data_IF_152945912588
#
_entry.id   IF_152945912588
#
_cell.length_a   1.000
_cell.length_b   1.000
_cell.length_c   1.000
_cell.angle_alpha   90.00
_cell.angle_beta   90.00
_cell.angle_gamma   90.00
#
_symmetry.space_group_name_H-M   'P 1'
#
loop_
_entity.id
_entity.type
_entity.pdbx_description
1 polymer ?
#
# COMPACT_ATOMS: atom_id res chain seq x y z
N UNK A 1 -19.43 24.18 -22.51
CA UNK A 1 -18.54 23.03 -23.17
C UNK A 1 -17.18 23.05 -22.31
N UNK A 2 -16.91 23.69 -20.92
CA UNK A 2 -15.51 23.38 -20.54
C UNK A 2 -15.86 22.65 -19.23
N UNK A 3 -16.90 21.70 -18.59
CA UNK A 3 -17.13 20.58 -17.56
C UNK A 3 -17.06 19.45 -18.15
N UNK A 4 -17.41 19.35 -19.72
CA UNK A 4 -16.84 17.86 -19.85
C UNK A 4 -15.36 17.66 -20.26
N UNK A 5 -14.89 18.48 -20.46
CA UNK A 5 -13.07 18.33 -20.34
C UNK A 5 -12.57 17.93 -19.18
N UNK A 6 -12.78 18.82 -18.48
CA UNK A 6 -12.27 19.18 -17.04
C UNK A 6 -13.18 17.90 -16.23
N UNK A 7 -13.93 17.00 -16.56
CA UNK A 7 -14.59 15.97 -15.92
C UNK A 7 -13.77 14.50 -16.53
N UNK A 8 -13.40 14.46 -17.85
CA UNK A 8 -13.04 13.04 -18.51
C UNK A 8 -11.70 12.98 -18.16
N UNK A 9 -10.71 14.51 -18.34
CA UNK A 9 -9.11 14.63 -17.69
C UNK A 9 -9.13 13.99 -15.93
N UNK A 10 -10.14 14.14 -14.98
CA UNK A 10 -9.90 14.21 -13.96
C UNK A 10 -10.00 12.95 -14.16
N UNK A 11 -11.06 11.80 -14.04
CA UNK A 11 -11.46 10.32 -14.53
C UNK A 11 -10.41 9.51 -15.13
N UNK A 12 -9.63 10.27 -16.45
CA UNK A 12 -8.49 9.78 -16.68
C UNK A 12 -7.60 9.95 -15.88
N UNK A 13 -6.98 10.90 -15.08
CA UNK A 13 -5.98 10.93 -13.96
C UNK A 13 -6.21 10.21 -12.84
N UNK A 14 -7.24 10.03 -12.83
CA UNK A 14 -7.71 8.74 -11.65
C UNK A 14 -7.77 7.55 -11.42
N UNK A 15 -8.43 7.00 -12.96
CA UNK A 15 -7.82 5.47 -13.36
C UNK A 15 -6.22 5.67 -14.13
N UNK A 16 -5.34 6.16 -14.58
CA UNK A 16 -4.30 6.22 -14.70
C UNK A 16 -3.62 6.11 -13.59
N UNK A 17 -3.62 6.70 -12.58
CA UNK A 17 -3.09 7.07 -11.04
C UNK A 17 -3.09 5.72 -10.32
N UNK A 18 -4.39 5.01 -10.52
CA UNK A 18 -4.81 4.00 -9.35
C UNK A 18 -4.24 2.73 -10.15
N UNK A 19 -3.91 2.95 -11.32
CA UNK A 19 -3.43 1.27 -12.21
C UNK A 19 -2.23 1.61 -11.43
N UNK A 20 -1.53 2.45 -11.73
CA UNK A 20 0.11 3.09 -11.47
C UNK A 20 0.43 2.62 -10.01
N UNK A 21 -0.47 3.37 -8.83
CA UNK A 21 -0.56 2.87 -8.01
C UNK A 21 -0.65 1.10 -7.45
N UNK A 22 -1.63 0.41 -7.76
CA UNK A 22 -1.89 -0.55 -7.66
C UNK A 22 -0.55 -1.91 -8.49
N UNK A 23 0.09 -1.32 -9.59
CA UNK A 23 1.86 -1.68 -9.86
C UNK A 23 2.99 -1.02 -8.75
N UNK A 24 2.59 -0.24 -8.23
CA UNK A 24 3.73 0.13 -7.50
C UNK A 24 3.56 -0.93 -5.98
N UNK A 25 2.49 -0.72 -5.82
CA UNK A 25 2.06 -1.69 -4.45
C UNK A 25 2.40 -2.91 -4.64
N UNK A 26 2.24 -3.72 -5.77
CA UNK A 26 2.32 -4.95 -6.18
C UNK A 26 3.53 -5.17 -6.16
N UNK A 27 4.78 -4.64 -6.65
CA UNK A 27 6.05 -4.65 -6.51
C UNK A 27 6.66 -4.49 -5.04
N UNK A 28 6.32 -3.52 -4.09
CA UNK A 28 6.41 -3.33 -2.83
C UNK A 28 6.41 -4.57 -1.98
N UNK A 29 4.88 -4.72 -2.57
CA UNK A 29 4.08 -5.86 -1.36
C UNK A 29 4.90 -7.39 -1.56
N UNK A 30 5.48 -8.00 -2.54
CA UNK A 30 6.19 -8.74 -3.49
C UNK A 30 7.79 -8.82 -2.76
N UNK A 31 8.03 -7.63 -3.20
CA UNK A 31 9.34 -7.53 -2.03
C UNK A 31 9.51 -7.44 -0.72
N UNK A 32 8.87 -7.29 0.13
CA UNK A 32 8.07 -6.90 1.50
C UNK A 32 7.93 -8.77 2.18
N UNK A 33 7.29 -9.17 1.51
CA UNK A 33 7.00 -10.40 1.53
C UNK A 33 8.01 -11.25 1.82
N UNK A 34 8.67 -11.23 0.85
CA UNK A 34 10.08 -12.38 0.45
C UNK A 34 11.51 -11.79 2.03
N UNK A 35 11.33 -10.29 2.14
CA UNK A 35 12.06 -9.80 3.15
C UNK A 35 11.44 -10.20 4.48
N UNK A 36 10.45 -10.32 4.80
CA UNK A 36 9.97 -10.66 6.31
C UNK A 36 10.25 -12.20 7.29
N UNK A 37 11.01 -12.96 6.36
CA UNK A 37 11.88 -13.87 7.25
C UNK A 37 13.58 -14.14 7.18
N UNK A 38 13.83 -13.16 6.68
CA UNK A 38 15.76 -13.39 6.44
C UNK A 38 15.76 -12.65 7.84
N UNK A 39 16.71 -13.48 8.59
CA UNK A 39 17.57 -12.86 9.77
C UNK A 39 18.95 -11.69 9.32
N UNK A 40 19.41 -12.10 7.69
CA UNK A 40 20.08 -11.22 7.34
C UNK A 40 19.24 -9.59 7.06
N UNK A 41 17.94 -9.49 6.58
CA UNK A 41 17.52 -8.02 6.89
C UNK A 41 17.49 -7.65 8.04
N UNK A 42 17.45 -7.76 9.48
CA UNK A 42 17.90 -7.87 10.46
C UNK A 42 19.31 -6.88 10.81
N UNK A 43 20.01 -7.60 10.58
CA UNK A 43 21.87 -7.07 9.99
C UNK A 43 21.51 -6.00 9.24
N UNK A 44 21.19 -6.24 7.92
CA UNK A 44 21.14 -5.20 7.11
C UNK A 44 20.27 -3.92 7.31
N UNK A 45 19.18 -3.77 8.09
CA UNK A 45 18.67 -2.84 8.65
C UNK A 45 19.44 -2.31 9.72
N UNK A 46 20.17 -2.85 10.51
CA UNK A 46 21.36 -2.01 11.56
C UNK A 46 22.70 -1.46 10.76
N UNK A 47 22.93 -2.39 10.13
CA UNK A 47 24.46 -1.86 9.22
C UNK A 47 23.57 -0.77 8.63
N UNK A 48 22.96 -0.88 7.55
CA UNK A 48 22.31 0.44 7.05
C UNK A 48 21.45 1.40 8.18
N UNK A 49 20.79 1.58 8.96
CA UNK A 49 20.68 2.34 10.45
C UNK A 49 22.00 3.13 10.59
N UNK A 50 23.08 2.09 10.97
CA UNK A 50 24.02 2.27 11.59
C UNK A 50 24.90 3.36 10.71
N UNK A 51 25.04 2.84 9.37
CA UNK A 51 26.17 3.93 8.06
C UNK A 51 24.93 5.22 7.95
N UNK A 52 24.07 4.99 7.72
CA UNK A 52 22.86 6.38 7.45
C UNK A 52 22.83 7.01 8.58
N UNK A 53 23.39 7.01 9.86
CA UNK A 53 23.50 7.74 10.82
C UNK A 53 25.22 8.89 10.73
N UNK A 54 25.56 7.62 10.10
CA UNK A 54 27.46 8.22 9.94
C UNK A 54 27.62 9.19 8.80
N UNK A 55 27.25 9.45 7.66
CA UNK A 55 27.96 10.08 6.35
C UNK A 55 27.28 10.45 5.05
N UNK A 56 25.39 10.09 4.95
CA UNK A 56 24.86 11.11 3.81
C UNK A 56 22.82 10.57 3.52
N UNK A 57 23.29 9.18 4.02
CA UNK A 57 21.77 9.02 3.77
C UNK A 57 20.81 9.02 5.64
N UNK A 58 21.28 10.42 6.04
CA UNK A 58 20.61 10.62 7.41
C UNK A 58 19.52 12.05 6.08
N UNK A 59 20.17 12.89 5.36
CA UNK A 59 19.83 13.57 5.13
C UNK A 59 18.34 13.05 3.86
N UNK A 60 18.92 11.75 3.06
CA UNK A 60 17.30 10.90 2.68
C UNK A 60 16.27 10.32 3.28
N UNK A 61 16.78 9.97 4.74
CA UNK A 61 15.50 9.53 5.64
C UNK A 61 14.86 10.60 6.10
N UNK A 62 15.59 11.63 6.47
CA UNK A 62 14.66 12.85 6.84
C UNK A 62 13.86 13.47 5.67
N UNK A 63 14.70 13.50 4.82
CA UNK A 63 13.74 13.73 2.90
C UNK A 63 12.40 13.41 2.86
N UNK A 64 12.95 11.42 3.29
CA UNK A 64 11.66 10.76 3.19
C UNK A 64 10.40 10.80 3.60
N UNK A 65 11.03 10.75 5.35
CA UNK A 65 9.95 11.03 6.33
C UNK A 65 9.10 12.71 6.36
N UNK A 66 9.99 13.22 5.74
CA UNK A 66 9.67 15.26 5.68
C UNK A 66 8.73 14.91 4.69
N UNK A 67 8.42 14.36 3.28
CA UNK A 67 7.60 14.05 2.26
C UNK A 67 6.25 13.05 2.84
N UNK A 68 6.90 12.16 3.34
CA UNK A 68 5.88 11.24 3.78
C UNK A 68 4.92 12.11 5.27
N UNK A 69 5.13 12.48 5.90
CA UNK A 69 4.22 13.37 6.99
C UNK A 69 3.95 14.29 6.63
N UNK A 70 4.50 15.33 5.56
CA UNK A 70 3.88 16.97 4.72
C UNK A 70 2.69 16.17 3.71
N UNK A 71 3.05 15.19 3.37
CA UNK A 71 1.49 14.88 2.92
C UNK A 71 0.40 14.75 2.91
N UNK A 72 0.67 13.58 4.28
CA UNK A 72 -0.65 13.52 5.17
C UNK A 72 -1.14 14.33 6.21
N UNK A 73 -0.34 15.30 6.32
CA UNK A 73 -0.74 16.43 7.07
C UNK A 73 -1.07 17.93 6.33
N UNK A 74 -0.93 17.65 5.18
CA UNK A 74 -1.15 18.74 4.16
C UNK A 74 -2.97 18.10 3.21
N UNK A 75 -2.79 16.82 2.93
CA UNK A 75 -4.35 16.08 2.79
C UNK A 75 -5.47 16.34 4.41
N UNK A 76 -4.63 16.03 5.53
CA UNK A 76 -5.47 16.26 6.70
C UNK A 76 -5.68 17.68 6.60
N UNK A 77 -4.93 19.11 6.56
CA UNK A 77 -5.80 20.35 6.65
C UNK A 77 -6.51 20.68 5.46
N UNK A 78 -6.43 19.92 4.36
CA UNK A 78 -7.64 20.50 3.16
C UNK A 78 -8.47 19.59 3.79
N UNK A 79 -8.63 18.49 4.29
CA UNK A 79 -10.29 18.05 4.26
C UNK A 79 -10.74 18.43 5.66
N UNK A 80 -9.82 19.10 6.90
CA UNK A 80 -10.28 19.90 7.80
C UNK A 80 -10.97 21.16 7.35
N UNK A 81 -10.48 21.74 6.38
CA UNK A 81 -10.65 22.86 5.73
C UNK A 81 -12.41 22.56 4.78
N UNK A 82 -12.15 21.62 4.37
CA UNK A 82 -13.63 21.33 3.65
C UNK A 82 -14.38 21.02 4.51
N UNK A 83 -14.42 20.41 5.42
CA UNK A 83 -15.25 20.06 6.84
C UNK A 83 -15.48 20.83 7.77
N UNK A 84 -15.26 22.10 7.86
CA UNK A 84 -15.03 23.47 8.24
C UNK A 84 -15.97 24.27 7.72
N UNK A 85 -15.97 23.99 6.44
CA UNK A 85 -16.60 24.99 5.60
C UNK A 85 -18.08 24.64 5.17
N UNK A 86 -18.71 22.80 5.98
CA UNK A 86 -19.96 22.66 6.48
C UNK A 86 -20.54 23.17 7.50
N UNK A 87 -20.23 23.92 8.18
CA UNK A 87 -20.36 24.92 9.32
C UNK A 87 -20.44 24.17 10.26
N UNK A 88 -20.70 23.10 10.99
CA UNK A 88 -20.39 22.64 12.54
C UNK A 88 -19.22 21.98 12.96
N UNK A 89 -18.33 23.20 13.69
CA UNK A 89 -17.22 23.50 14.36
C UNK A 89 -16.95 22.83 15.46
N UNK A 90 -18.20 22.09 16.01
CA UNK A 90 -18.31 22.12 17.51
C UNK A 90 -17.90 20.37 16.90
N UNK A 91 -18.22 19.39 16.00
CA UNK A 91 -18.95 18.12 16.01
C UNK A 91 -17.25 17.94 15.69
N UNK A 92 -16.34 18.68 14.43
CA UNK A 92 -15.04 18.51 13.79
C UNK A 92 -14.32 19.00 15.32
N UNK A 93 -14.60 19.56 15.99
CA UNK A 93 -13.39 19.78 17.37
C UNK A 93 -13.12 18.53 18.08
N UNK A 94 -14.68 17.75 18.45
CA UNK A 94 -14.69 17.09 19.01
C UNK A 94 -14.07 15.97 18.42
N UNK A 95 -14.21 15.54 17.29
CA UNK A 95 -13.52 14.33 16.26
C UNK A 95 -12.38 14.81 16.33
N UNK A 96 -11.44 15.75 16.12
CA UNK A 96 -10.32 16.35 16.23
C UNK A 96 -9.54 15.72 17.48
N UNK A 97 -10.52 16.08 18.69
CA UNK A 97 -9.98 15.58 19.52
C UNK A 97 -9.44 14.43 20.06
N UNK A 98 -10.10 13.89 19.45
CA UNK A 98 -10.82 11.91 19.59
C UNK A 98 -9.66 10.97 18.48
N UNK A 99 -9.68 11.78 17.80
CA UNK A 99 -8.51 11.13 16.40
C UNK A 99 -7.04 11.66 17.21
N UNK A 100 -7.07 12.54 18.33
CA UNK A 100 -5.61 12.62 19.16
C UNK A 100 -5.55 12.33 20.17
N UNK A 101 -6.12 11.68 20.60
CA UNK A 101 -5.96 10.88 21.90
C UNK A 101 -6.15 9.32 21.35
N UNK A 102 -6.63 8.76 20.51
CA UNK A 102 -6.70 7.63 20.00
C UNK A 102 -5.09 7.28 18.88
N UNK A 103 -4.82 8.31 18.92
CA UNK A 103 -3.55 8.06 18.24
C UNK A 103 -2.07 8.41 19.21
N UNK A 104 -2.41 8.83 19.86
CA UNK A 104 -1.72 9.15 21.61
C UNK A 104 -1.18 7.73 21.81
N UNK A 105 -2.52 7.18 22.03
CA UNK A 105 -2.56 5.65 22.39
C UNK A 105 -1.92 4.63 21.77
N UNK A 106 -2.08 4.90 20.73
CA UNK A 106 -1.64 3.89 19.34
C UNK A 106 -0.37 4.38 19.55
N UNK A 107 0.34 5.75 19.46
CA UNK A 107 1.88 6.15 19.55
C UNK A 107 2.35 5.51 20.62
N UNK A 108 1.82 5.41 22.02
CA UNK A 108 2.15 5.24 22.90
C UNK A 108 2.31 3.65 23.58
N UNK A 109 1.42 2.70 22.88
CA UNK A 109 1.91 1.36 22.52
C UNK A 109 2.66 1.10 21.35
N UNK A 110 2.36 1.38 20.54
CA UNK A 110 3.76 1.32 19.92
C UNK A 110 4.95 1.73 20.25
N UNK A 111 5.40 2.69 20.80
CA UNK A 111 6.66 2.91 21.75
C UNK A 111 7.05 1.81 22.62
N UNK A 112 5.75 1.59 23.20
CA UNK A 112 6.16 0.63 24.45
C UNK A 112 6.29 -0.82 24.49
N UNK A 113 6.05 -1.11 23.55
CA UNK A 113 6.01 -2.87 22.97
C UNK A 113 7.05 -2.68 21.24
N UNK A 114 7.70 -1.73 21.22
CA UNK A 114 8.32 -1.70 19.65
C UNK A 114 9.75 -2.31 20.27
N UNK A 115 10.16 -2.80 21.06
CA UNK A 115 11.02 -3.82 21.73
C UNK A 115 10.78 -5.03 21.62
N UNK A 116 9.94 -5.52 21.37
CA UNK A 116 9.05 -6.94 21.40
C UNK A 116 8.86 -7.00 19.75
N UNK A 117 8.11 -5.96 19.14
CA UNK A 117 7.70 -6.49 17.97
C UNK A 117 8.16 -7.14 16.86
N UNK A 118 8.17 -8.25 16.48
CA UNK A 118 8.74 -9.34 15.36
C UNK A 118 8.30 -8.67 13.83
N UNK A 119 9.56 -7.77 13.98
CA UNK A 119 9.68 -7.41 12.21
C UNK A 119 9.35 -8.23 11.19
N UNK A 120 9.59 -9.93 11.37
CA UNK A 120 9.13 -10.21 10.57
C UNK A 120 7.69 -10.59 10.70
N UNK A 121 6.83 -10.76 11.36
CA UNK A 121 5.32 -10.71 11.14
C UNK A 121 4.65 -9.08 10.71
N UNK A 122 5.74 -8.20 11.46
CA UNK A 122 4.94 -6.27 10.60
C UNK A 122 4.94 -6.99 8.74
N UNK A 123 5.94 -7.17 8.60
CA UNK A 123 6.34 -7.13 7.20
C UNK A 123 5.28 -7.87 6.68
N UNK A 124 5.57 -9.13 7.16
CA UNK A 124 4.19 -9.72 6.36
C UNK A 124 2.20 -9.78 6.67
N UNK A 125 2.10 -9.18 7.51
CA UNK A 125 1.06 -8.47 7.81
C UNK A 125 0.91 -6.95 6.79
N UNK A 126 1.67 -6.35 6.89
CA UNK A 126 2.10 -5.32 5.83
C UNK A 126 1.59 -5.53 4.31
N UNK A 127 2.61 -6.91 3.97
CA UNK A 127 2.70 -7.23 2.87
C UNK A 127 0.88 -7.68 2.31
N UNK A 128 0.25 -7.96 3.27
CA UNK A 128 -1.26 -8.60 2.62
C UNK A 128 -1.80 -7.64 2.93
N UNK A 129 -1.69 -6.36 3.09
CA UNK A 129 -2.60 -5.37 3.40
C UNK A 129 -2.34 -4.58 2.08
N UNK A 130 -0.87 -4.62 1.64
CA UNK A 130 -0.59 -3.63 0.09
C UNK A 130 -1.15 -4.71 -0.93
N UNK A 131 -0.95 -6.33 -0.93
CA UNK A 131 -1.74 -7.35 -1.59
C UNK A 131 -3.59 -6.82 -1.65
N UNK A 132 -4.22 -6.77 -0.67
CA UNK A 132 -5.57 -6.25 -1.02
C UNK A 132 -5.82 -5.03 -1.49
N UNK A 133 -4.70 -3.93 -1.18
CA UNK A 133 -5.00 -2.11 -1.73
C UNK A 133 -4.47 -2.63 -3.54
N UNK A 134 -4.07 -3.36 -3.33
CA UNK A 134 -3.07 -3.62 -5.12
C UNK A 134 -4.72 -4.05 -6.04
N UNK A 135 -5.44 -4.83 -5.38
CA UNK A 135 -6.60 -5.61 -6.06
C UNK A 135 -7.82 -4.23 -6.27
N UNK A 136 -8.04 -4.22 -4.66
CA UNK A 136 -8.89 -2.98 -4.69
C UNK A 136 -8.71 -1.67 -5.89
N UNK A 137 -7.25 -1.04 -5.72
CA UNK A 137 -6.90 -0.02 -6.60
C UNK A 137 -7.00 -0.42 -8.06
N UNK A 138 -6.80 -1.73 -8.48
CA UNK A 138 -6.89 -2.11 -9.91
C UNK A 138 -8.35 -2.36 -10.45
N UNK A 139 -9.00 -2.58 -9.42
CA UNK A 139 -10.71 -2.19 -9.70
C UNK A 139 -10.98 -1.06 -9.62
N UNK A 140 -11.13 0.13 -9.10
CA UNK A 140 -11.02 1.30 -8.83
C UNK A 140 -10.54 2.18 -11.07
N UNK A 141 -9.60 1.84 -10.48
CA UNK A 141 -8.65 2.49 -11.85
C UNK A 141 -9.28 1.95 -13.24
N UNK A 142 -9.72 0.51 -13.45
CA UNK A 142 -10.66 0.03 -14.55
C UNK A 142 -12.00 0.95 -14.50
N UNK A 143 -12.58 0.73 -13.64
CA UNK A 143 -13.75 1.69 -13.08
C UNK A 143 -13.58 3.34 -13.56
N UNK A 144 -12.63 4.09 -13.35
CA UNK A 144 -12.51 5.36 -13.78
C UNK A 144 -12.06 5.47 -15.47
N UNK A 145 -11.48 4.42 -15.74
CA UNK A 145 -11.33 4.84 -17.16
C UNK A 145 -12.57 4.09 -17.79
N UNK A 146 -13.49 3.69 -17.60
CA UNK A 146 -14.54 2.68 -17.70
C UNK A 146 -15.94 4.40 -17.74
N UNK A 147 -15.69 5.07 -16.99
CA UNK A 147 -15.85 6.83 -16.54
C UNK A 147 -15.56 7.79 -17.53
N UNK A 148 -14.56 7.63 -17.95
CA UNK A 148 -13.42 8.38 -19.00
C UNK A 148 -13.99 8.10 -20.25
N UNK A 149 -14.91 7.18 -20.49
CA UNK A 149 -14.62 6.42 -21.62
C UNK A 149 -13.88 6.11 -22.42
N UNK A 150 -12.50 5.40 -22.23
CA UNK A 150 -11.64 5.03 -22.52
C UNK A 150 -11.56 3.21 -23.06
N UNK A 151 -12.46 2.57 -21.49
CA UNK A 151 -12.45 1.44 -21.77
C UNK A 151 -14.30 1.07 -22.01
N UNK A 152 -14.81 0.14 -22.79
CA UNK A 152 -15.39 -0.64 -22.80
C UNK A 152 -16.13 -1.02 -21.80
N UNK A 153 -17.79 -1.07 -21.47
CA UNK A 153 -18.36 -1.35 -19.89
C UNK A 153 -19.19 -2.73 -20.49
N UNK A 154 -18.46 -3.35 -20.52
CA UNK A 154 -19.48 -4.89 -20.51
C UNK A 154 -19.80 -5.54 -19.42
N UNK A 155 -21.10 -5.09 -18.80
CA UNK A 155 -21.78 -5.62 -17.67
C UNK A 155 -21.74 -7.06 -17.58
N UNK A 156 -21.26 -7.47 -16.10
CA UNK A 156 -21.94 -8.64 -15.48
C UNK A 156 -22.86 -8.70 -14.18
N UNK A 157 -23.99 -9.64 -14.95
CA UNK A 157 -25.68 -9.54 -13.72
C UNK A 157 -25.56 -9.91 -12.55
N UNK A 158 -24.31 -11.07 -12.37
CA UNK A 158 -24.12 -11.62 -10.82
C UNK A 158 -23.30 -11.09 -10.06
N UNK A 159 -22.39 -10.17 -10.32
CA UNK A 159 -21.46 -10.02 -9.39
C UNK A 159 -21.87 -8.46 -8.95
N UNK A 160 -21.88 -8.38 -7.04
CA UNK A 160 -22.23 -7.09 -6.47
C UNK A 160 -21.17 -6.07 -6.61
N UNK A 161 -22.11 -5.02 -6.88
CA UNK A 161 -20.88 -3.79 -6.46
C UNK A 161 -20.60 -3.30 -5.51
N UNK A 162 -19.22 -3.15 -5.21
CA UNK A 162 -18.80 -2.92 -3.98
C UNK A 162 -17.41 -1.51 -4.33
N UNK A 163 -18.16 -0.63 -4.36
CA UNK A 163 -17.14 0.68 -4.50
C UNK A 163 -15.98 0.65 -3.47
N UNK A 164 -16.20 0.42 -2.56
CA UNK A 164 -15.17 -0.16 -1.04
C UNK A 164 -14.36 -0.49 -1.08
N UNK A 165 -14.31 -1.73 -1.92
CA UNK A 165 -13.49 -2.81 -2.43
C UNK A 165 -12.95 -2.59 -4.00
N UNK A 166 -13.39 -1.80 -4.35
CA UNK A 166 -13.12 -1.56 -6.22
C UNK A 166 -13.76 -2.73 -7.13
N UNK A 167 -14.75 -3.63 -6.42
CA UNK A 167 -15.47 -4.39 -7.21
C UNK A 167 -16.60 -3.87 -8.04
N UNK A 168 -16.50 -3.68 -9.49
CA UNK A 168 -17.70 -3.09 -9.79
C UNK A 168 -18.24 -4.07 -11.07
N UNK A 169 -19.42 -4.12 -11.54
CA UNK A 169 -20.15 -5.73 -11.96
C UNK A 169 -19.61 -5.44 -13.80
N UNK A 170 -18.61 -5.48 -14.34
CA UNK A 170 -17.84 -5.15 -15.27
C UNK A 170 -16.98 -6.11 -15.69
N UNK A 171 -16.91 -6.82 -16.53
CA UNK A 171 -15.78 -8.14 -17.07
C UNK A 171 -14.18 -6.97 -17.03
N UNK A 172 -14.12 -6.07 -17.37
CA UNK A 172 -12.71 -5.91 -16.95
C UNK A 172 -11.64 -5.11 -15.80
N UNK A 173 -13.07 -5.02 -15.13
CA UNK A 173 -12.30 -4.17 -13.62
C UNK A 173 -11.99 -5.62 -12.99
N UNK A 174 -13.44 -6.75 -13.16
CA UNK A 174 -13.10 -8.46 -12.54
C UNK A 174 -11.98 -8.92 -13.33
N UNK A 175 -11.76 -8.83 -14.45
CA UNK A 175 -10.58 -9.78 -14.73
C UNK A 175 -9.48 -8.77 -14.65
N UNK A 176 -9.46 -7.08 -14.37
CA UNK A 176 -8.30 -6.86 -13.60
C UNK A 176 -7.86 -6.88 -12.44
N UNK A 177 -8.73 -7.28 -11.51
CA UNK A 177 -8.70 -7.60 -9.96
C UNK A 177 -7.93 -8.89 -9.98
N UNK A 178 -8.44 -9.63 -10.74
CA UNK A 178 -8.17 -11.29 -10.77
C UNK A 178 -6.53 -11.25 -11.19
N UNK A 179 -6.18 -10.71 -12.18
CA UNK A 179 -4.99 -10.56 -12.78
C UNK A 179 -3.97 -10.43 -11.74
N UNK A 180 -4.73 -8.96 -10.79
CA UNK A 180 -3.11 -8.52 -9.80
C UNK A 180 -3.03 -9.69 -8.64
N UNK A 181 -4.80 -10.67 -8.29
CA UNK A 181 -4.61 -11.19 -7.93
C UNK A 181 -3.93 -12.45 -7.71
N UNK A 182 -3.27 -12.92 -8.67
CA UNK A 182 -2.84 -13.71 -9.80
C UNK A 182 -1.33 -13.21 -9.60
N UNK A 183 -1.08 -11.87 -10.07
CA UNK A 183 -0.01 -12.20 -9.99
C UNK A 183 0.93 -11.78 -8.64
N UNK A 184 0.02 -11.31 -7.53
CA UNK A 184 0.35 -11.37 -6.23
C UNK A 184 0.71 -12.90 -5.80
N UNK A 185 0.08 -13.99 -6.20
CA UNK A 185 0.02 -15.21 -6.00
C UNK A 185 1.06 -15.73 -5.80
N UNK A 186 1.73 -15.52 -7.11
CA UNK A 186 2.61 -16.11 -8.34
C UNK A 186 3.63 -15.64 -7.56
N UNK A 187 3.87 -14.33 -7.78
CA UNK A 187 5.28 -13.44 -7.15
C UNK A 187 5.25 -13.77 -5.18
N UNK A 188 4.39 -14.27 -4.67
CA UNK A 188 4.62 -15.03 -3.01
C UNK A 188 5.26 -16.10 -3.32
N UNK A 189 4.70 -17.09 -4.22
CA UNK A 189 4.91 -18.48 -4.39
C UNK A 189 6.21 -18.09 -4.65
N UNK A 190 7.09 -17.67 -5.78
CA UNK A 190 8.46 -17.46 -6.57
C UNK A 190 9.11 -17.51 -5.08
N UNK A 191 8.88 -15.89 -4.11
CA UNK A 191 9.95 -15.63 -2.81
C UNK A 191 9.91 -16.78 -2.38
N UNK A 192 8.93 -17.83 -2.10
CA UNK A 192 9.50 -18.81 -0.86
C UNK A 192 9.83 -20.23 -1.83
N UNK A 193 10.26 -20.27 -2.91
CA UNK A 193 11.02 -21.41 -3.90
C UNK A 193 12.05 -20.95 -3.85
N UNK A 194 12.52 -20.09 -3.98
CA UNK A 194 14.20 -19.45 -4.15
C UNK A 194 14.82 -20.18 -3.02
N UNK A 195 14.29 -20.24 -1.40
CA UNK A 195 15.06 -20.84 -0.89
C UNK A 195 15.18 -22.45 -0.52
N UNK A 196 14.25 -22.88 -1.26
CA UNK A 196 14.58 -24.45 -1.27
C UNK A 196 16.42 -24.91 -1.81
N UNK A 197 16.34 -24.31 -2.62
CA UNK A 197 17.69 -24.62 -3.63
C UNK A 197 18.98 -24.32 -2.59
N UNK A 198 18.86 -23.25 -1.69
CA UNK A 198 19.41 -22.90 -1.29
C UNK A 198 20.57 -24.12 0.30
N UNK A 199 19.18 -24.88 0.01
CA UNK A 199 19.79 -26.03 1.45
C UNK A 199 20.10 -27.04 1.41
N UNK A 200 20.47 -27.52 0.14
CA UNK A 200 20.94 -29.02 -0.51
C UNK A 200 21.95 -29.38 -0.81
N UNK A 201 23.11 -28.38 -0.63
CA UNK A 201 24.48 -28.34 -0.92
C UNK A 201 25.55 -28.54 -0.07
N UNK A 202 25.28 -28.74 0.98
CA UNK A 202 26.29 -28.85 2.19
C UNK A 202 26.35 -30.28 3.46
N UNK A 203 25.80 -31.35 2.46
CA UNK A 203 26.50 -32.83 3.01
C UNK A 203 26.80 -33.78 2.10
N UNK A 204 27.84 -33.86 1.87
CA UNK A 204 28.93 -35.03 1.44
C UNK A 204 30.03 -34.36 1.07
N UNK A 205 31.26 -35.06 1.87
CA UNK A 205 32.56 -35.29 1.64
C UNK A 205 33.41 -35.14 3.18
N UNK A 206 33.64 -35.75 3.63
CA UNK A 206 34.29 -35.38 4.98
C UNK A 206 34.12 -36.50 6.00
N UNK A 207 34.33 -38.03 5.53
CA UNK A 207 34.78 -39.32 6.38
C UNK A 207 34.79 -40.58 5.56
N UNK A 208 36.26 -40.81 5.57
CA UNK A 208 36.85 -42.34 5.75
C UNK A 208 38.59 -41.73 5.13
#
# INVERSE_FOLDING_TARGET
YAIGISGASRELTEGFGSLFAAVVLLSVGIWMHGKAQADQWQRYIREKMSRALSGGSGWFLFGLAFVVVYREVFETILFYAALSAQGDNGMLLAGAGSAIGLLSLIAWAMLRYSRKLPIAQFFRYSSWLMAVLTVVLAGKGVAALQEAGLINIAPLADVPRLSMLGVFPTWQSVLAQLLMAVAIAVGFAWNGRDRSRSGSGSVTLGSN
#
